data_IF_856290638554
#
_entry.id   IF_856290638554
#
_cell.length_a   1.000
_cell.length_b   1.000
_cell.length_c   1.000
_cell.angle_alpha   90.00
_cell.angle_beta   90.00
_cell.angle_gamma   90.00
#
_symmetry.space_group_name_H-M   'P 1'
#
loop_
_entity.id
_entity.type
_entity.pdbx_description
1 polymer ?
#
# COMPACT_ATOMS: atom_id res chain seq x y z
N UNK A 1 7.71 -8.74 -15.34
CA UNK A 1 6.66 -9.35 -14.84
C UNK A 1 5.51 -9.92 -15.02
N UNK A 2 5.81 -11.58 -15.32
CA UNK A 2 4.95 -12.36 -16.71
C UNK A 2 3.62 -12.63 -16.04
N UNK A 3 2.14 -12.34 -16.46
CA UNK A 3 0.90 -12.78 -15.87
C UNK A 3 0.71 -12.21 -14.68
N UNK A 4 -0.32 -11.10 -14.82
CA UNK A 4 -1.37 -10.35 -13.61
C UNK A 4 -1.81 -11.25 -12.77
N UNK A 5 -1.21 -11.36 -11.46
CA UNK A 5 -2.09 -11.99 -10.05
C UNK A 5 -2.09 -11.12 -9.16
N UNK A 6 -2.19 -9.59 -9.16
CA UNK A 6 -3.01 -8.86 -8.15
C UNK A 6 -3.35 -7.75 -8.99
N UNK A 7 -3.88 -6.98 -8.68
CA UNK A 7 -4.63 -5.15 -9.28
C UNK A 7 -4.54 -4.43 -8.41
N UNK A 8 -3.48 -4.53 -6.99
CA UNK A 8 -4.14 -3.53 -6.30
C UNK A 8 -2.28 -4.07 -5.15
N UNK A 9 -1.73 -3.00 -4.94
CA UNK A 9 -0.16 -3.26 -4.24
C UNK A 9 0.01 -2.19 -3.48
N UNK A 10 0.20 -2.26 -2.03
CA UNK A 10 0.07 -1.43 -1.16
C UNK A 10 1.42 -1.69 -0.65
N UNK A 11 2.96 -1.07 -0.38
CA UNK A 11 3.71 -1.24 0.47
C UNK A 11 4.73 -0.32 0.82
N UNK A 12 4.86 -0.63 2.12
CA UNK A 12 5.27 0.66 3.08
C UNK A 12 6.72 0.04 3.22
N UNK A 13 8.26 0.48 2.88
CA UNK A 13 8.70 0.17 3.13
C UNK A 13 9.38 1.01 4.92
N UNK A 14 9.48 0.10 6.01
CA UNK A 14 10.32 0.35 7.46
C UNK A 14 11.37 -0.15 7.48
N UNK A 15 12.68 1.02 7.22
CA UNK A 15 13.70 0.89 7.78
C UNK A 15 14.36 1.58 8.81
N UNK A 16 14.52 1.10 9.60
CA UNK A 16 15.13 1.78 10.91
C UNK A 16 13.88 2.80 11.36
N UNK A 17 14.23 4.27 11.40
CA UNK A 17 13.49 5.48 11.74
C UNK A 17 13.06 6.18 10.20
N UNK A 18 13.23 5.56 9.22
CA UNK A 18 12.68 5.63 8.29
C UNK A 18 11.52 4.86 7.53
N UNK A 19 9.84 5.55 7.03
CA UNK A 19 9.06 5.35 6.85
C UNK A 19 8.72 6.14 5.11
N UNK A 20 9.15 5.02 4.47
CA UNK A 20 8.57 5.38 2.78
C UNK A 20 7.43 4.19 2.39
N UNK A 21 6.47 4.91 2.03
CA UNK A 21 5.40 4.73 1.15
C UNK A 21 5.57 4.37 -0.36
N UNK A 22 5.19 3.01 -0.89
CA UNK A 22 5.99 2.98 -2.42
C UNK A 22 4.76 4.09 -3.41
N UNK A 23 3.76 4.61 -2.56
CA UNK A 23 2.52 5.17 -3.48
C UNK A 23 3.34 6.82 -3.44
N UNK A 24 3.90 7.07 -2.87
CA UNK A 24 4.90 8.67 -2.98
C UNK A 24 6.02 8.38 -4.05
N UNK A 25 6.14 7.57 -4.52
CA UNK A 25 7.68 7.24 -5.73
C UNK A 25 6.55 7.42 -6.97
N UNK A 26 6.70 8.26 -7.29
CA UNK A 26 6.00 8.65 -8.83
C UNK A 26 6.30 7.66 -9.66
N UNK A 27 7.66 7.67 -9.89
CA UNK A 27 8.52 7.22 -10.81
C UNK A 27 8.18 5.37 -11.02
N UNK A 28 7.95 4.74 -9.47
CA UNK A 28 8.07 3.70 -9.40
C UNK A 28 6.51 2.86 -9.74
N UNK A 29 5.79 3.53 -9.28
CA UNK A 29 4.13 3.87 -9.40
C UNK A 29 3.87 3.93 -10.65
N UNK A 30 4.10 4.80 -11.76
CA UNK A 30 3.97 4.96 -13.32
C UNK A 30 4.62 3.17 -13.91
N UNK A 31 5.13 2.68 -13.20
CA UNK A 31 6.15 1.60 -13.94
C UNK A 31 4.84 0.18 -13.20
N UNK A 32 4.57 0.35 -12.27
CA UNK A 32 3.50 -0.46 -11.78
C UNK A 32 2.39 -0.42 -12.91
N UNK A 33 1.68 1.06 -12.89
CA UNK A 33 0.55 1.01 -14.08
C UNK A 33 0.57 0.82 -15.09
N UNK A 34 1.49 0.56 -15.97
CA UNK A 34 2.03 0.11 -17.10
C UNK A 34 1.63 -1.57 -17.13
N UNK A 35 1.65 -2.18 -15.72
CA UNK A 35 1.73 -3.42 -15.75
C UNK A 35 0.34 -3.53 -15.52
N UNK A 36 -0.86 -2.92 -15.30
CA UNK A 36 -1.82 -2.75 -14.77
C UNK A 36 -2.15 -3.10 -13.58
N UNK A 37 -1.45 -3.10 -12.82
CA UNK A 37 -1.03 -2.97 -11.22
C UNK A 37 -1.35 -1.25 -10.14
N UNK A 38 -2.64 -1.25 -10.16
CA UNK A 38 -2.63 -0.21 -8.95
C UNK A 38 -2.17 0.05 -7.80
N UNK A 39 -0.96 1.01 -7.56
CA UNK A 39 -0.56 1.28 -6.15
C UNK A 39 -1.65 2.47 -5.43
N UNK A 40 -1.43 1.35 -4.31
CA UNK A 40 -2.60 2.08 -3.15
C UNK A 40 -1.30 2.64 -1.94
N UNK A 41 -1.82 3.75 -1.41
CA UNK A 41 -1.06 3.86 -0.42
C UNK A 41 -1.26 2.92 0.93
N UNK A 42 -0.51 2.92 1.45
CA UNK A 42 -0.82 1.82 2.79
C UNK A 42 -1.29 2.40 3.70
N UNK A 43 -0.89 3.51 3.99
CA UNK A 43 -1.46 3.82 5.29
C UNK A 43 -3.57 3.88 5.29
N UNK A 44 -3.76 4.01 4.12
CA UNK A 44 -5.22 4.14 3.31
C UNK A 44 -6.06 2.63 3.65
N UNK A 45 -5.08 1.71 3.91
CA UNK A 45 -5.75 0.62 4.74
C UNK A 45 -5.41 -0.03 5.81
N UNK A 46 -4.79 1.14 6.86
CA UNK A 46 -5.12 0.88 8.13
C UNK A 46 -6.76 1.28 8.40
N UNK A 47 -7.26 0.23 9.30
CA UNK A 47 -8.44 0.04 9.65
C UNK A 47 -7.76 0.33 11.39
N UNK A 48 -8.56 1.13 11.87
CA UNK A 48 -8.52 1.93 12.83
C UNK A 48 -9.15 0.53 14.11
N UNK A 49 -8.18 -0.82 14.29
CA UNK A 49 -8.93 -1.91 14.77
C UNK A 49 -8.97 -1.82 16.45
N UNK A 50 -8.54 -0.83 17.18
CA UNK A 50 -8.65 -0.09 18.36
C UNK A 50 -9.99 0.37 18.56
N UNK A 51 -10.70 1.27 17.53
CA UNK A 51 -11.47 1.95 17.88
C UNK A 51 -12.84 1.13 17.35
N UNK A 52 -12.33 -0.16 16.80
CA UNK A 52 -13.59 -1.29 16.19
C UNK A 52 -13.68 -2.03 17.10
N UNK A 53 -12.96 -2.40 17.47
CA UNK A 53 -13.18 -3.43 18.88
C UNK A 53 -13.86 -2.85 20.29
N UNK A 54 -13.43 -1.56 20.18
CA UNK A 54 -14.20 -0.70 21.76
C UNK A 54 -15.35 -0.55 21.37
N UNK A 55 -16.00 -0.16 20.41
CA UNK A 55 -17.59 0.15 19.69
C UNK A 55 -18.31 -1.61 20.13
N UNK A 56 -17.52 -3.05 20.13
CA UNK A 56 -18.02 -4.25 19.86
C UNK A 56 -18.49 -4.61 21.73
N UNK A 57 -17.57 -4.23 22.76
CA UNK A 57 -17.96 -3.83 23.93
C UNK A 57 -18.97 -3.77 24.77
#
# INVERSE_FOLDING_TARGET
>A
MKKKRIKYLAIRETLYSKSEDLFFSKDKVKEFELYGIQVLNYNDLFIEIFNFIIETY
#
